data_IF_724084947553
#
_entry.id   IF_724084947553
#
_cell.length_a   1.000
_cell.length_b   1.000
_cell.length_c   1.000
_cell.angle_alpha   90.00
_cell.angle_beta   90.00
_cell.angle_gamma   90.00
#
_symmetry.space_group_name_H-M   'P 1'
#
loop_
_entity.id
_entity.type
_entity.pdbx_description
1 polymer ?
#
# COMPACT_ATOMS: atom_id res chain seq x y z
N UNK A 1 -4.41 -16.38 5.27
CA UNK A 1 -4.02 -14.53 5.40
C UNK A 1 -3.29 -14.55 4.01
N UNK A 2 -3.60 -13.49 3.83
CA UNK A 2 -2.41 -12.23 2.40
C UNK A 2 -1.73 -11.81 2.21
N UNK A 3 -0.63 -11.96 1.78
CA UNK A 3 0.81 -11.01 1.65
C UNK A 3 1.24 -10.82 0.80
N UNK A 4 2.40 -9.59 1.32
CA UNK A 4 2.72 -8.95 0.59
C UNK A 4 4.31 -9.23 0.43
N UNK A 5 4.52 -10.26 -0.93
CA UNK A 5 6.06 -10.74 -0.67
C UNK A 5 6.93 -10.38 -2.06
N UNK A 6 8.34 -10.18 -1.28
CA UNK A 6 9.15 -9.68 -2.21
C UNK A 6 10.49 -10.43 -1.98
N UNK A 7 11.12 -11.04 -3.13
CA UNK A 7 12.25 -12.39 -3.45
C UNK A 7 12.11 -12.93 -2.05
N UNK A 8 10.71 -13.74 -1.46
CA UNK A 8 10.52 -14.66 -0.65
C UNK A 8 10.35 -14.35 0.80
N UNK A 9 10.58 -12.72 1.04
CA UNK A 9 10.70 -11.79 2.02
C UNK A 9 9.25 -11.52 2.38
N UNK A 10 8.91 -11.42 3.10
CA UNK A 10 7.29 -10.76 3.45
C UNK A 10 7.25 -10.00 4.15
N UNK A 11 6.68 -8.64 3.16
CA UNK A 11 6.46 -7.50 3.71
C UNK A 11 5.25 -7.24 4.53
N UNK A 12 4.24 -7.48 3.93
CA UNK A 12 3.04 -7.54 4.66
C UNK A 12 2.15 -8.29 4.88
N UNK A 13 1.80 -8.50 5.73
CA UNK A 13 1.23 -9.96 5.96
C UNK A 13 -0.39 -9.52 6.96
N UNK A 14 -1.46 -9.80 6.54
CA UNK A 14 -2.69 -9.78 7.16
C UNK A 14 -4.37 -10.87 6.53
N UNK A 15 -5.18 -11.18 7.47
CA UNK A 15 -6.43 -11.75 6.89
C UNK A 15 -6.98 -10.89 5.77
N UNK A 16 -7.59 -11.50 4.89
CA UNK A 16 -7.94 -10.79 3.85
C UNK A 16 -9.59 -10.13 3.89
N UNK A 17 -10.00 -10.78 4.94
CA UNK A 17 -10.85 -9.55 5.42
C UNK A 17 -10.78 -8.49 6.29
N UNK A 18 -9.97 -7.95 5.82
CA UNK A 18 -9.21 -6.82 7.17
C UNK A 18 -8.15 -6.00 5.61
N UNK A 19 -8.58 -6.30 4.31
CA UNK A 19 -7.85 -5.55 3.29
C UNK A 19 -8.78 -5.02 2.92
N UNK A 20 -8.43 -3.82 1.65
CA UNK A 20 -9.32 -3.50 1.34
C UNK A 20 -9.23 -3.40 -0.21
N UNK A 21 -9.91 -3.57 -0.66
CA UNK A 21 -9.51 -3.53 -2.72
C UNK A 21 -9.87 -2.54 -3.48
N UNK A 22 -9.15 -1.32 -4.05
CA UNK A 22 -9.67 -0.78 -4.25
C UNK A 22 -9.02 -0.24 -5.96
N UNK A 23 -9.62 -0.08 -7.36
CA UNK A 23 -9.01 -0.27 -8.34
C UNK A 23 -8.50 -1.67 -8.81
N UNK A 24 -8.43 -2.66 -7.99
CA UNK A 24 -8.26 -4.01 -8.66
C UNK A 24 -6.97 -4.09 -7.48
N UNK A 25 -6.57 -3.29 -6.65
CA UNK A 25 -5.31 -3.23 -5.95
C UNK A 25 -5.78 -3.85 -4.15
N UNK A 26 -4.96 -4.57 -3.38
CA UNK A 26 -5.23 -5.20 -2.27
C UNK A 26 -4.43 -4.10 -1.54
N UNK A 27 -5.53 -3.30 -0.38
CA UNK A 27 -4.34 -2.39 0.17
C UNK A 27 -4.49 -2.88 1.51
N UNK A 28 -3.08 -3.05 2.38
CA UNK A 28 -3.10 -3.35 3.97
C UNK A 28 -3.58 -2.50 4.91
N UNK A 29 -4.03 -2.96 5.69
CA UNK A 29 -3.32 -2.01 6.95
C UNK A 29 -2.32 -1.91 7.77
N UNK A 30 -2.01 -0.34 7.88
CA UNK A 30 -1.09 -0.08 8.50
C UNK A 30 -0.21 -1.09 9.31
N UNK A 31 -0.95 -1.75 10.27
CA UNK A 31 -0.78 -2.39 11.05
C UNK A 31 0.04 -3.75 11.14
N UNK A 32 -0.11 -4.57 9.62
CA UNK A 32 -0.22 -5.80 9.27
C UNK A 32 1.09 -5.26 7.89
N UNK A 33 1.68 -4.19 7.83
CA UNK A 33 3.23 -3.71 6.96
C UNK A 33 4.13 -3.45 7.85
N UNK A 34 5.34 -4.40 7.31
CA UNK A 34 6.86 -4.43 7.93
C UNK A 34 7.58 -3.31 7.99
N UNK A 35 6.96 -2.13 8.14
CA UNK A 35 7.63 -0.51 7.97
C UNK A 35 9.01 -0.61 7.39
N UNK A 36 9.72 -1.44 8.31
CA UNK A 36 11.18 -1.56 8.11
C UNK A 36 11.80 -1.67 6.60
N UNK A 37 11.21 -2.61 5.96
CA UNK A 37 11.14 -2.13 4.20
C UNK A 37 10.81 -1.23 3.66
N UNK A 38 10.10 -0.32 3.98
CA UNK A 38 9.52 0.76 3.42
C UNK A 38 10.11 1.91 3.65
N UNK A 39 10.45 2.73 2.64
CA UNK A 39 11.58 4.29 2.82
C UNK A 39 10.81 5.16 1.42
N UNK A 40 10.19 6.21 2.43
CA UNK A 40 9.50 7.24 1.80
C UNK A 40 10.53 7.69 0.46
N UNK A 41 9.61 7.44 -0.80
CA UNK A 41 10.64 7.62 -2.05
C UNK A 41 10.25 9.70 -2.47
N UNK A 42 9.49 9.91 -1.53
CA UNK A 42 9.21 11.49 -2.17
C UNK A 42 8.45 11.74 -3.69
N UNK A 43 8.26 10.78 -4.20
CA UNK A 43 7.84 11.16 -5.32
C UNK A 43 6.05 11.52 -5.38
N UNK A 44 6.11 12.85 -6.20
CA UNK A 44 4.59 13.51 -6.02
C UNK A 44 3.55 12.24 -6.77
N UNK A 45 2.42 12.47 -6.07
CA UNK A 45 1.40 12.67 -6.80
C UNK A 45 -0.23 12.50 -6.34
N UNK A 46 -0.73 13.18 -7.09
CA UNK A 46 -2.40 13.34 -6.50
C UNK A 46 -3.38 12.56 -7.54
N UNK A 47 -4.07 11.66 -6.78
CA UNK A 47 -5.46 11.74 -7.60
C UNK A 47 -6.50 11.90 -7.42
N UNK A 48 -7.29 12.55 -8.14
CA UNK A 48 -7.80 13.05 -8.23
C UNK A 48 -8.98 12.64 -7.60
N UNK A 49 -9.19 11.55 -6.79
CA UNK A 49 -10.64 11.08 -6.25
C UNK A 49 -10.18 10.97 -4.63
N UNK A 50 -8.88 10.30 -4.73
CA UNK A 50 -8.43 9.80 -3.31
C UNK A 50 -7.69 10.08 -2.75
N UNK A 51 -7.01 11.21 -3.33
CA UNK A 51 -5.87 12.68 -2.60
C UNK A 51 -4.45 11.97 -2.79
N UNK A 52 -3.91 13.03 -1.99
CA UNK A 52 -2.43 13.33 -2.15
C UNK A 52 -2.05 11.58 -1.80
N UNK A 53 -1.54 10.97 -2.72
CA UNK A 53 -0.35 9.53 -2.83
C UNK A 53 0.86 9.95 -2.22
N UNK A 54 0.96 9.03 -1.22
CA UNK A 54 2.60 8.97 -0.50
C UNK A 54 3.03 7.50 -1.17
N UNK A 55 4.03 7.67 -1.66
CA UNK A 55 4.91 6.35 -2.44
C UNK A 55 5.84 6.30 -1.65
N UNK A 56 6.42 4.77 -1.49
CA UNK A 56 7.34 4.62 -0.85
C UNK A 56 8.08 3.50 -1.54
N UNK A 57 9.88 3.73 -1.60
CA UNK A 57 10.44 2.56 -2.20
C UNK A 57 10.45 1.44 -1.41
N UNK A 58 10.53 0.09 -1.55
CA UNK A 58 11.08 -1.17 -0.90
C UNK A 58 12.16 -1.97 -0.78
N UNK A 59 12.69 -2.09 0.26
CA UNK A 59 14.00 -2.26 0.12
C UNK A 59 13.92 -3.87 -0.16
N UNK A 60 15.11 -4.47 -0.79
CA UNK A 60 15.43 -5.77 -1.04
C UNK A 60 17.01 -6.03 -0.81
N UNK A 61 17.36 -6.28 0.17
CA UNK A 61 18.74 -6.29 0.90
C UNK A 61 19.63 -5.30 0.76
N UNK A 62 20.30 -5.11 -0.63
CA UNK A 62 20.94 -3.70 -0.65
C UNK A 62 20.65 -2.99 -1.79
N UNK A 63 19.01 -3.40 -2.05
CA UNK A 63 18.86 -2.76 -3.30
C UNK A 63 17.67 -2.15 -2.99
N UNK A 64 17.07 -0.83 -3.43
CA UNK A 64 16.23 -0.03 -3.47
C UNK A 64 14.77 -0.41 -4.64
N UNK A 65 13.82 -0.27 -4.44
CA UNK A 65 12.97 -0.56 -5.37
C UNK A 65 11.93 0.76 -5.41
N UNK A 66 12.56 1.63 -6.52
CA UNK A 66 11.60 2.51 -5.71
C UNK A 66 9.84 2.83 -6.12
N UNK A 67 9.42 3.22 -5.72
CA UNK A 67 8.30 3.54 -6.20
C UNK A 67 7.12 2.08 -5.68
N UNK A 68 7.51 1.28 -5.33
CA UNK A 68 6.55 0.21 -5.54
C UNK A 68 6.07 -0.49 -4.23
N UNK A 69 5.55 0.55 -3.50
CA UNK A 69 4.36 1.26 -2.83
C UNK A 69 4.06 2.36 -2.85
N UNK A 70 2.98 2.43 -1.95
CA UNK A 70 1.91 3.59 -2.11
C UNK A 70 0.73 3.64 -1.15
N UNK A 71 0.56 4.64 -0.16
CA UNK A 71 -0.59 5.03 0.50
C UNK A 71 -1.35 6.21 0.53
N UNK A 72 -2.51 6.56 1.17
CA UNK A 72 -3.45 7.70 1.12
C UNK A 72 -3.07 8.16 2.71
N UNK A 73 -2.06 8.49 3.30
CA UNK A 73 -2.25 9.16 4.33
C UNK A 73 -3.82 10.28 4.83
N UNK A 74 -4.13 10.85 3.70
CA UNK A 74 -5.34 11.67 4.11
C UNK A 74 -6.32 12.28 2.67
N UNK A 75 -7.26 10.82 3.08
CA UNK A 75 -7.96 10.30 1.61
C UNK A 75 -8.96 11.65 1.91
N UNK A 76 -9.46 11.89 0.43
CA UNK A 76 -10.55 12.93 0.71
C UNK A 76 -11.78 11.96 1.15
N UNK A 77 -13.06 12.37 2.12
CA UNK A 77 -13.76 11.97 2.79
C UNK A 77 -14.93 11.40 1.33
N UNK A 78 -14.81 12.11 0.54
CA UNK A 78 -15.66 11.56 -1.03
C UNK A 78 -15.16 10.56 -1.39
N UNK A 79 -14.13 10.19 -1.36
CA UNK A 79 -13.47 8.70 -1.72
C UNK A 79 -14.37 7.34 -1.29
N UNK A 80 -14.61 7.72 0.39
CA UNK A 80 -15.24 6.74 1.06
C UNK A 80 -16.54 6.05 0.54
N UNK A 81 -17.11 7.06 -0.26
CA UNK A 81 -18.06 6.24 -0.77
C UNK A 81 -17.78 4.98 -2.24
N UNK A 82 -16.74 5.59 -2.56
CA UNK A 82 -16.41 4.33 -3.13
C UNK A 82 -15.99 3.36 -2.89
N UNK A 83 -15.23 2.86 -1.65
CA UNK A 83 -14.90 1.81 -1.09
C UNK A 83 -16.00 1.32 0.05
N UNK A 84 -17.44 1.27 -0.35
CA UNK A 84 -18.42 0.78 0.57
C UNK A 84 -18.25 1.77 2.13
N UNK A 85 -17.78 3.16 2.59
CA UNK A 85 -17.69 3.53 3.28
C UNK A 85 -16.39 3.57 4.49
N UNK A 86 -15.44 2.48 3.50
CA UNK A 86 -14.33 2.04 4.33
C UNK A 86 -12.97 2.94 4.46
N UNK A 87 -12.12 3.51 5.52
CA UNK A 87 -11.81 4.35 5.46
C UNK A 87 -10.10 3.31 5.21
N UNK A 88 -9.41 4.38 3.92
CA UNK A 88 -8.40 3.25 4.03
C UNK A 88 -7.15 4.25 4.22
N UNK A 89 -7.55 5.23 5.27
CA UNK A 89 -6.13 6.24 5.62
C UNK A 89 -4.64 5.44 6.05
N UNK A 90 -3.95 5.48 5.32
CA UNK A 90 -2.48 5.12 5.83
C UNK A 90 -2.43 3.68 5.44
N UNK A 91 -3.73 2.91 4.59
CA UNK A 91 -3.37 1.48 4.19
C UNK A 91 -2.45 1.41 3.03
N UNK A 92 -1.91 0.59 2.78
CA UNK A 92 -0.59 0.38 1.88
C UNK A 92 -1.25 -0.73 0.65
N UNK A 93 -0.51 -0.27 -0.49
CA UNK A 93 -0.48 -1.05 -1.25
C UNK A 93 0.47 -1.63 -2.72
N UNK A 94 0.74 -2.66 -3.31
CA UNK A 94 1.88 -3.04 -3.61
C UNK A 94 1.57 -2.97 -5.37
N UNK A 95 3.28 -3.43 -6.06
CA UNK A 95 2.97 -3.43 -7.54
C UNK A 95 4.03 -3.91 -8.20
N UNK A 96 4.39 -4.72 -9.13
CA UNK A 96 5.79 -5.37 -9.96
C UNK A 96 6.43 -6.33 -9.67
N UNK A 97 7.48 -6.09 -8.96
CA UNK A 97 8.07 -6.90 -7.86
C UNK A 97 7.66 -7.67 -6.74
N UNK A 98 6.96 -6.89 -5.42
CA UNK A 98 6.25 -7.16 -4.77
C UNK A 98 4.64 -7.57 -5.15
N UNK A 99 4.70 -9.21 -4.97
CA UNK A 99 4.00 -9.95 -5.17
C UNK A 99 2.84 -10.15 -4.10
N UNK A 100 1.87 -9.68 -4.46
CA UNK A 100 0.31 -9.54 -3.82
C UNK A 100 -0.29 -11.81 -3.76
N UNK A 101 -0.84 -12.23 -2.49
CA UNK A 101 -1.51 -13.11 -2.91
C UNK A 101 -1.70 -14.16 -1.37
#
# INVERSE_FOLDING_TARGET
MTQAILNGVVIADAPQDELIKIEGNWYFPPSSVHSEFLVDSGTPYTCPWKGECQYFSVKDGDTMLQDRAWSYPHPYETAFARTGGKNFSNYVAFWKEVKVG
#
